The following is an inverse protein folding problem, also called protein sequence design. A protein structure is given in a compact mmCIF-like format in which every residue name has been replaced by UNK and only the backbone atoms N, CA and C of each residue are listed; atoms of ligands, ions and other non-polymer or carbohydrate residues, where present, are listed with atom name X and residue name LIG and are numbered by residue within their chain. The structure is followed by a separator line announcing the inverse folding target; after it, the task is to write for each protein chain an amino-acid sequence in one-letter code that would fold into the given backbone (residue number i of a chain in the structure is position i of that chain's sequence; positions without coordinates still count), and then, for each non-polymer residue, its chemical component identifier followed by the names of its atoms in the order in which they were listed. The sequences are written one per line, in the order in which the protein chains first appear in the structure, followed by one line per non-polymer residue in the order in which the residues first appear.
data_IF_952171182667
#
_entry.id   IF_952171182667
#
_cell.length_a   1.000
_cell.length_b   1.000
_cell.length_c   1.000
_cell.angle_alpha   90.00
_cell.angle_beta   90.00
_cell.angle_gamma   90.00
#
_symmetry.space_group_name_H-M   'P 1'
#
loop_
_entity.id
_entity.type
_entity.pdbx_description
1 polymer ?
#
# COMPACT_ATOMS: atom_id res chain seq x y z
N UNK A 1 9.69 36.01 -54.68
CA UNK A 1 9.08 37.03 -54.93
C UNK A 1 8.41 37.88 -53.54
N UNK A 2 9.28 38.80 -53.12
CA UNK A 2 9.97 40.31 -53.58
C UNK A 2 8.62 41.09 -53.10
N UNK A 3 8.66 41.92 -52.09
CA UNK A 3 9.12 42.75 -52.05
C UNK A 3 8.21 43.94 -52.91
N UNK A 4 7.70 45.13 -52.22
CA UNK A 4 7.71 46.26 -52.18
C UNK A 4 6.30 47.50 -51.42
N UNK A 5 6.53 47.95 -50.26
CA UNK A 5 6.94 49.30 -50.02
C UNK A 5 6.18 50.45 -50.71
N UNK A 6 5.46 51.56 -49.40
CA UNK A 6 5.67 52.99 -50.05
C UNK A 6 5.49 53.46 -48.69
N UNK A 7 6.74 54.59 -47.96
CA UNK A 7 6.57 55.56 -46.77
C UNK A 7 5.50 56.64 -47.08
N UNK A 8 5.46 57.06 -46.07
CA UNK A 8 5.90 58.74 -45.77
C UNK A 8 5.16 59.71 -44.23
N UNK A 9 6.23 59.98 -43.92
CA UNK A 9 6.27 60.97 -42.99
C UNK A 9 5.12 62.05 -42.61
N UNK A 10 5.77 62.74 -41.29
CA UNK A 10 5.35 64.17 -40.82
C UNK A 10 4.60 63.61 -39.15
N UNK A 11 5.35 64.50 -38.48
CA UNK A 11 5.85 65.50 -37.88
C UNK A 11 5.23 66.74 -37.08
N UNK A 12 5.48 66.47 -35.73
CA UNK A 12 5.72 67.62 -34.90
C UNK A 12 6.10 67.58 -33.37
N UNK A 13 7.31 68.34 -33.57
CA UNK A 13 7.82 68.59 -32.17
C UNK A 13 7.41 69.81 -31.26
N UNK A 14 6.99 69.60 -29.69
CA UNK A 14 6.95 70.85 -28.97
C UNK A 14 7.81 70.38 -27.69
N UNK A 15 9.36 71.15 -27.91
CA UNK A 15 9.58 71.17 -26.20
C UNK A 15 9.71 71.94 -25.06
N UNK A 16 9.63 71.88 -23.95
CA UNK A 16 10.20 72.50 -23.01
C UNK A 16 10.47 72.70 -21.71
N UNK A 17 11.41 72.95 -21.05
CA UNK A 17 12.47 72.65 -20.04
C UNK A 17 11.70 73.39 -19.11
N UNK A 18 12.43 72.42 -17.71
CA UNK A 18 13.21 72.47 -16.64
C UNK A 18 13.54 73.24 -15.35
N UNK A 19 13.09 72.92 -14.66
CA UNK A 19 13.96 73.00 -12.88
C UNK A 19 13.63 72.12 -11.71
N UNK A 20 14.23 71.92 -10.86
CA UNK A 20 15.75 72.07 -10.45
C UNK A 20 15.97 70.78 -9.61
N UNK A 21 17.23 70.20 -9.55
CA UNK A 21 18.17 69.69 -8.15
C UNK A 21 18.02 69.56 -6.99
N UNK A 22 18.23 68.41 -6.08
CA UNK A 22 19.55 67.77 -5.73
C UNK A 22 19.52 66.68 -5.04
N UNK A 23 20.40 65.59 -6.01
CA UNK A 23 21.86 64.94 -5.25
C UNK A 23 21.42 64.73 -3.51
N UNK A 24 21.64 63.50 -3.09
CA UNK A 24 23.08 62.62 -3.16
C UNK A 24 23.21 61.21 -2.82
N UNK A 25 23.51 60.46 -3.40
CA UNK A 25 24.27 58.61 -2.92
C UNK A 25 23.25 57.75 -2.43
N UNK A 26 23.27 56.65 -3.09
CA UNK A 26 23.73 55.63 -2.28
C UNK A 26 24.12 54.16 -3.57
N UNK A 27 25.51 53.55 -3.56
CA UNK A 27 25.62 52.49 -4.14
C UNK A 27 24.98 51.49 -4.91
N UNK A 28 24.65 51.12 -6.19
CA UNK A 28 24.85 50.08 -6.70
C UNK A 28 25.44 49.24 -6.93
N UNK A 29 26.03 48.29 -6.51
CA UNK A 29 26.52 47.13 -6.85
C UNK A 29 25.89 46.04 -7.62
N UNK A 30 26.35 45.44 -8.23
CA UNK A 30 26.39 44.36 -9.51
C UNK A 30 26.47 43.06 -8.81
N UNK A 31 25.19 42.33 -8.26
CA UNK A 31 25.66 40.83 -8.23
C UNK A 31 24.40 39.97 -9.12
N UNK A 32 25.10 39.32 -10.26
CA UNK A 32 25.14 38.18 -10.46
C UNK A 32 23.52 37.17 -10.59
N UNK A 33 23.36 37.20 -11.64
CA UNK A 33 21.91 36.05 -11.97
C UNK A 33 22.38 34.85 -10.93
N UNK A 34 21.53 34.75 -10.29
CA UNK A 34 21.67 33.13 -9.60
C UNK A 34 20.73 31.98 -10.44
N UNK A 35 21.68 31.68 -11.07
CA UNK A 35 21.18 30.10 -11.95
C UNK A 35 20.87 29.19 -11.03
N UNK A 36 19.62 28.87 -11.85
CA UNK A 36 19.00 27.78 -11.08
C UNK A 36 19.91 26.44 -10.87
N UNK A 37 20.20 26.13 -9.93
CA UNK A 37 20.60 24.87 -9.73
C UNK A 37 20.03 23.30 -9.91
N UNK A 38 20.63 22.71 -10.91
CA UNK A 38 19.38 21.37 -11.07
C UNK A 38 19.36 20.41 -9.46
N UNK A 39 17.89 20.09 -9.33
CA UNK A 39 17.53 18.94 -8.51
C UNK A 39 18.99 18.18 -8.34
N UNK A 40 19.21 18.11 -7.13
CA UNK A 40 20.23 17.24 -6.33
C UNK A 40 20.52 15.88 -6.44
N UNK A 41 20.57 15.41 -7.76
CA UNK A 41 20.66 13.74 -8.21
C UNK A 41 20.44 13.01 -6.55
N UNK A 42 19.68 12.54 -5.73
CA UNK A 42 19.83 11.14 -4.78
C UNK A 42 21.00 10.56 -4.83
N UNK A 43 21.84 10.23 -3.85
CA UNK A 43 23.03 9.42 -3.76
C UNK A 43 22.35 8.05 -3.87
N UNK A 44 23.32 6.92 -4.05
CA UNK A 44 23.04 5.40 -4.54
C UNK A 44 22.47 5.32 -2.90
N UNK A 45 23.44 5.57 -2.03
CA UNK A 45 23.10 5.46 -0.55
C UNK A 45 21.72 5.19 -0.09
N UNK A 46 21.72 6.43 -0.34
CA UNK A 46 20.14 7.71 -0.03
C UNK A 46 19.12 6.57 -0.80
N UNK A 47 18.92 6.11 -1.69
CA UNK A 47 18.12 5.62 -2.50
C UNK A 47 17.46 4.17 -1.65
N UNK A 48 19.12 3.60 -1.56
CA UNK A 48 18.49 1.76 -0.79
C UNK A 48 18.36 2.32 0.34
N UNK A 49 18.88 3.04 1.14
CA UNK A 49 18.26 3.27 2.75
C UNK A 49 16.68 3.84 2.80
N UNK A 50 15.80 4.51 1.18
CA UNK A 50 14.84 4.28 1.35
C UNK A 50 14.00 3.28 1.30
N UNK A 51 14.62 2.47 -0.08
CA UNK A 51 14.00 1.79 -0.41
C UNK A 51 14.34 0.48 0.34
N UNK A 52 14.99 0.46 1.21
CA UNK A 52 15.58 -0.41 2.15
C UNK A 52 13.99 -0.62 3.50
N UNK A 53 14.06 0.96 3.79
CA UNK A 53 13.40 1.16 4.69
C UNK A 53 11.83 0.45 4.71
N UNK A 54 11.57 0.16 3.58
CA UNK A 54 9.99 -0.48 3.10
C UNK A 54 9.72 -1.58 3.60
N UNK A 55 10.68 -2.45 3.41
CA UNK A 55 10.81 -4.10 3.69
C UNK A 55 11.46 -4.11 5.17
N UNK A 56 10.70 -5.17 5.72
CA UNK A 56 11.66 -5.82 6.99
C UNK A 56 12.39 -6.81 6.78
N UNK A 57 12.03 -7.42 5.67
CA UNK A 57 13.56 -8.65 5.01
C UNK A 57 13.84 -7.86 3.73
N UNK A 58 15.27 -8.54 3.39
CA UNK A 58 15.38 -7.96 1.87
C UNK A 58 16.49 -8.70 1.49
N UNK A 59 16.12 -9.87 0.42
CA UNK A 59 16.78 -10.76 0.07
C UNK A 59 17.04 -10.57 -1.72
N UNK A 60 18.02 -9.93 -2.36
CA UNK A 60 19.16 -10.07 -1.03
C UNK A 60 19.82 -7.90 -0.86
N UNK A 61 20.45 -7.63 0.04
CA UNK A 61 20.63 -6.53 0.20
C UNK A 61 21.58 -5.50 -1.24
N UNK A 62 22.74 -6.67 -1.17
CA UNK A 62 23.92 -6.59 -1.77
C UNK A 62 23.32 -6.40 -3.49
N UNK A 63 22.34 -6.83 -3.73
CA UNK A 63 21.42 -7.26 -5.06
C UNK A 63 20.90 -5.77 -5.19
N UNK A 64 19.93 -5.80 -4.27
CA UNK A 64 19.83 -4.28 -4.25
C UNK A 64 20.33 -3.06 -4.31
N UNK A 65 21.14 -3.39 -3.69
CA UNK A 65 22.61 -1.88 -3.91
C UNK A 65 22.86 -1.81 -5.11
N UNK A 66 23.00 -3.15 -5.89
CA UNK A 66 23.50 -3.16 -7.33
C UNK A 66 22.16 -2.86 -8.17
N UNK A 67 21.35 -3.05 -8.13
CA UNK A 67 20.37 -2.68 -9.15
C UNK A 67 20.03 -1.36 -8.65
N UNK A 68 20.09 -0.53 -7.85
CA UNK A 68 19.68 1.18 -7.51
C UNK A 68 21.15 1.63 -8.51
N UNK A 69 21.69 0.95 -8.26
CA UNK A 69 23.34 1.56 -9.20
C UNK A 69 22.92 1.75 -10.63
N UNK A 70 22.44 0.64 -11.15
CA UNK A 70 22.35 0.31 -12.23
C UNK A 70 20.90 0.69 -13.09
N UNK A 71 20.01 0.74 -12.68
CA UNK A 71 18.45 0.59 -13.49
C UNK A 71 18.10 2.04 -12.84
N UNK A 72 18.14 3.35 -13.11
CA UNK A 72 17.46 4.76 -12.44
C UNK A 72 15.73 4.66 -12.31
N UNK A 73 14.91 3.08 -13.14
CA UNK A 73 13.49 3.20 -12.67
C UNK A 73 12.91 1.23 -12.74
N UNK A 74 13.67 0.93 -10.99
CA UNK A 74 13.35 -0.23 -11.02
C UNK A 74 11.86 -0.43 -10.77
N UNK A 75 11.51 -1.94 -11.12
CA UNK A 75 9.91 -2.27 -11.40
C UNK A 75 9.64 -2.97 -9.72
N UNK A 76 9.08 -2.41 -9.34
CA UNK A 76 8.39 -3.14 -7.83
C UNK A 76 7.03 -3.60 -8.86
N UNK A 77 6.47 -4.82 -7.63
CA UNK A 77 5.13 -4.92 -7.52
C UNK A 77 4.84 -5.57 -6.42
N UNK A 78 3.13 -5.34 -5.97
CA UNK A 78 2.91 -6.07 -4.96
C UNK A 78 1.44 -6.19 -5.44
N UNK A 79 0.74 -7.51 -5.23
CA UNK A 79 -0.55 -8.30 -5.84
C UNK A 79 -1.94 -8.27 -4.20
N UNK A 80 -2.67 -7.91 -5.22
CA UNK A 80 -3.89 -7.76 -4.03
C UNK A 80 -5.35 -8.54 -4.73
N UNK A 81 -5.41 -9.63 -4.14
CA UNK A 81 -7.10 -10.15 -4.07
C UNK A 81 -8.53 -9.34 -3.78
N UNK A 82 -8.83 -9.17 -4.56
CA UNK A 82 -10.40 -8.00 -4.44
C UNK A 82 -11.09 -9.07 -3.73
N UNK A 83 -11.10 -9.27 -1.96
CA UNK A 83 -11.81 -10.01 -1.89
C UNK A 83 -12.20 -9.43 -0.11
N UNK A 84 -12.83 -8.16 -0.28
CA UNK A 84 -13.45 -7.72 0.71
C UNK A 84 -13.09 -6.33 0.86
N UNK A 85 -13.25 -5.52 2.10
CA UNK A 85 -13.33 -4.49 3.03
C UNK A 85 -11.48 -4.01 2.87
N UNK A 86 -10.81 -2.75 2.17
CA UNK A 86 -9.32 -2.73 2.61
C UNK A 86 -9.21 -2.45 3.72
N UNK A 87 -8.46 -3.41 4.56
CA UNK A 87 -7.94 -2.62 5.67
C UNK A 87 -6.55 -1.72 6.22
N UNK A 88 -6.28 -1.28 7.03
CA UNK A 88 -5.78 0.04 7.07
C UNK A 88 -4.17 -0.46 6.31
N UNK A 89 -3.26 -1.54 6.86
CA UNK A 89 -2.00 -2.29 5.85
C UNK A 89 -2.41 -2.12 4.17
N UNK A 90 -3.67 -2.42 4.11
CA UNK A 90 -3.36 -2.46 2.64
C UNK A 90 -4.02 -1.51 1.65
N UNK A 91 -4.36 -0.15 2.17
CA UNK A 91 -4.45 1.12 1.97
C UNK A 91 -3.14 2.24 2.41
N UNK A 92 -3.43 2.27 3.58
CA UNK A 92 -1.99 3.44 4.29
C UNK A 92 -1.17 3.09 4.14
N UNK A 93 -0.69 1.84 4.70
CA UNK A 93 1.00 1.27 4.87
C UNK A 93 0.90 1.35 3.33
N UNK A 94 0.43 0.61 2.46
CA UNK A 94 0.85 0.52 1.12
C UNK A 94 1.24 1.59 0.42
N UNK A 95 0.35 3.34 0.69
CA UNK A 95 0.15 3.83 0.01
C UNK A 95 1.72 4.53 0.01
N UNK A 96 1.98 4.43 1.44
CA UNK A 96 3.00 5.40 2.29
C UNK A 96 4.38 4.40 1.54
N UNK A 97 4.75 3.12 1.13
CA UNK A 97 5.31 2.02 0.87
C UNK A 97 5.73 2.62 -0.92
N UNK A 98 4.42 2.53 -1.38
CA UNK A 98 4.62 2.91 -2.86
C UNK A 98 5.15 4.18 -2.91
N UNK A 99 4.59 5.48 -2.28
CA UNK A 99 5.15 6.80 -2.17
C UNK A 99 6.61 7.09 -1.73
N UNK A 100 6.97 6.03 -1.27
CA UNK A 100 9.02 5.65 -0.95
C UNK A 100 9.52 5.08 -1.93
N UNK A 101 8.84 4.42 -2.79
CA UNK A 101 8.99 3.77 -3.63
C UNK A 101 9.92 4.97 -5.11
N UNK A 102 8.20 5.31 -5.25
CA UNK A 102 8.11 6.07 -6.39
C UNK A 102 8.89 7.90 -6.40
N UNK A 103 9.29 8.32 -5.26
CA UNK A 103 10.13 9.50 -4.72
C UNK A 103 11.55 9.13 -5.35
N UNK A 104 12.12 7.40 -5.02
CA UNK A 104 13.85 7.61 -5.25
C UNK A 104 13.79 6.93 -7.02
N UNK A 105 12.55 7.27 -7.90
CA UNK A 105 12.11 6.72 -9.16
C UNK A 105 11.95 5.17 -9.59
N UNK A 106 11.65 4.28 -8.51
CA UNK A 106 10.90 3.38 -8.87
C UNK A 106 9.84 3.42 -9.42
N UNK A 107 9.61 2.12 -10.58
CA UNK A 107 8.15 2.11 -10.89
C UNK A 107 7.39 1.06 -10.25
N UNK A 108 6.19 1.51 -9.95
CA UNK A 108 5.63 0.32 -8.54
C UNK A 108 4.05 -0.52 -9.90
N UNK A 109 3.75 -1.56 -9.75
CA UNK A 109 3.08 -2.02 -10.57
C UNK A 109 1.98 -2.44 -9.36
N UNK A 110 0.38 -2.41 -9.30
CA UNK A 110 -0.06 -2.42 -8.40
C UNK A 110 -1.23 -3.86 -8.79
N UNK A 111 -0.81 -5.09 -8.74
CA UNK A 111 -1.16 -6.19 -9.26
C UNK A 111 -3.24 -6.68 -8.86
N UNK A 112 -4.19 -5.93 -9.35
CA UNK A 112 -5.52 -6.47 -9.22
C UNK A 112 -5.67 -8.14 -9.41
N UNK A 113 -5.32 -8.89 -8.69
CA UNK A 113 -5.57 -10.09 -8.77
C UNK A 113 -6.68 -10.88 -8.89
N UNK A 114 -7.69 -10.18 -9.68
CA UNK A 114 -9.10 -10.90 -9.37
C UNK A 114 -9.18 -12.37 -10.28
N UNK A 115 -8.32 -12.74 -11.35
CA UNK A 115 -8.18 -14.12 -11.20
C UNK A 115 -8.05 -14.86 -10.07
N UNK A 116 -6.92 -14.82 -8.91
CA UNK A 116 -6.48 -15.03 -8.00
C UNK A 116 -7.53 -15.29 -6.86
N UNK A 117 -8.23 -14.12 -6.74
CA UNK A 117 -9.19 -13.42 -5.66
C UNK A 117 -10.53 -14.80 -6.26
N UNK A 118 -10.39 -15.14 -7.72
CA UNK A 118 -11.51 -16.21 -8.22
C UNK A 118 -11.08 -17.44 -7.83
N UNK A 119 -9.41 -18.21 -7.68
CA UNK A 119 -9.22 -19.51 -7.42
C UNK A 119 -9.32 -19.66 -6.39
N UNK A 120 -9.12 -18.31 -5.30
CA UNK A 120 -8.81 -18.73 -4.36
C UNK A 120 -10.64 -18.13 -3.55
N UNK A 121 -11.46 -18.87 -4.47
CA UNK A 121 -13.32 -18.75 -3.76
C UNK A 121 -13.98 -17.80 -3.10
N UNK A 122 -13.25 -16.21 -3.43
CA UNK A 122 -13.41 -14.85 -2.84
C UNK A 122 -14.37 -14.77 -3.46
N UNK A 123 -15.27 -13.88 -2.83
CA UNK A 123 -16.64 -13.42 -3.20
C UNK A 123 -17.71 -14.28 -3.94
N UNK A 124 -17.72 -15.95 -3.17
CA UNK A 124 -18.35 -17.30 -3.93
C UNK A 124 -18.28 -17.05 -5.03
N UNK A 125 -16.30 -17.14 -5.60
CA UNK A 125 -16.41 -17.45 -6.64
C UNK A 125 -17.00 -16.58 -8.43
N UNK A 126 -17.33 -15.27 -7.83
CA UNK A 126 -18.16 -14.21 -8.30
C UNK A 126 -17.73 -13.11 -9.12
N UNK A 127 -16.72 -13.60 -10.13
CA UNK A 127 -16.04 -12.43 -10.92
C UNK A 127 -16.44 -11.38 -11.03
N UNK A 128 -17.48 -10.68 -11.06
CA UNK A 128 -17.94 -9.24 -11.21
C UNK A 128 -18.42 -8.51 -9.89
N UNK A 129 -18.50 -9.44 -8.86
CA UNK A 129 -18.45 -8.94 -7.87
C UNK A 129 -16.69 -8.54 -6.91
N UNK A 130 -15.80 -9.76 -7.67
CA UNK A 130 -14.44 -9.52 -7.46
C UNK A 130 -13.97 -8.13 -8.27
N UNK A 131 -14.49 -8.03 -9.47
CA UNK A 131 -13.67 -6.65 -9.98
C UNK A 131 -14.52 -5.70 -9.84
N UNK A 132 -15.77 -5.47 -9.54
CA UNK A 132 -16.50 -4.22 -8.67
C UNK A 132 -15.88 -4.23 -7.59
N UNK A 133 -14.96 -4.89 -6.34
CA UNK A 133 -14.27 -4.62 -5.48
C UNK A 133 -13.00 -4.18 -5.87
N UNK A 134 -12.83 -4.78 -6.55
CA UNK A 134 -11.41 -4.02 -7.65
C UNK A 134 -11.02 -2.49 -7.64
N UNK A 135 -12.26 -2.20 -8.37
CA UNK A 135 -12.41 -1.16 -8.38
C UNK A 135 -12.37 0.20 -6.89
N UNK A 136 -12.68 -0.63 -6.43
CA UNK A 136 -13.65 0.16 -4.98
C UNK A 136 -11.95 0.43 -4.19
N UNK A 137 -10.99 -0.99 -4.54
CA UNK A 137 -9.97 -0.21 -4.07
C UNK A 137 -8.94 0.19 -4.51
N UNK A 138 -9.26 0.53 -6.04
CA UNK A 138 -8.25 1.35 -6.54
C UNK A 138 -8.35 3.01 -6.40
N UNK A 139 -9.89 2.97 -5.83
CA UNK A 139 -10.65 4.48 -5.55
C UNK A 139 -9.74 5.11 -3.91
N UNK A 140 -10.05 3.57 -3.10
CA UNK A 140 -8.90 3.88 -1.83
C UNK A 140 -7.63 4.86 -1.98
N UNK A 141 -6.85 3.41 -2.75
CA UNK A 141 -5.44 3.95 -2.81
C UNK A 141 -5.10 5.81 -3.58
N UNK A 142 -6.08 5.81 -4.87
CA UNK A 142 -5.97 7.17 -4.73
C UNK A 142 -6.31 8.25 -3.67
N UNK A 143 -7.49 7.88 -2.98
CA UNK A 143 -7.99 8.86 -2.03
C UNK A 143 -7.35 8.97 -0.55
N UNK A 144 -6.46 7.70 -0.49
CA UNK A 144 -5.21 7.62 0.50
C UNK A 144 -3.84 8.37 0.10
N UNK A 145 -3.89 8.96 -0.95
CA UNK A 145 -2.49 9.70 -1.42
C UNK A 145 -1.94 8.98 -2.14
N UNK A 146 -1.72 7.78 -2.35
CA UNK A 146 -1.07 7.13 -3.59
C UNK A 146 -0.35 7.87 -4.75
N UNK A 147 0.48 8.96 -4.79
CA UNK A 147 1.13 9.29 -5.78
C UNK A 147 1.19 8.76 -7.41
N UNK A 148 0.39 9.40 -7.99
CA UNK A 148 0.09 8.77 -9.30
C UNK A 148 0.91 9.86 -10.30
N UNK A 149 1.20 10.86 -9.99
CA UNK A 149 1.90 12.09 -10.67
C UNK A 149 3.28 11.29 -11.41
N UNK A 150 3.46 11.33 -12.54
CA UNK A 150 4.84 11.61 -13.42
C UNK A 150 4.36 9.69 -13.86
N UNK A 151 3.22 8.78 -13.29
CA UNK A 151 2.74 7.59 -14.35
C UNK A 151 3.86 6.52 -13.69
N UNK A 152 4.10 6.52 -12.85
CA UNK A 152 5.14 5.82 -11.83
C UNK A 152 4.50 4.69 -10.84
N UNK A 153 2.90 4.84 -11.03
CA UNK A 153 2.17 4.06 -10.56
C UNK A 153 1.25 3.19 -11.91
N UNK A 154 1.23 1.81 -11.91
CA UNK A 154 0.59 1.58 -12.69
C UNK A 154 -0.52 0.10 -12.12
N UNK A 155 -1.59 0.45 -12.27
CA UNK A 155 -3.07 -0.75 -11.97
C UNK A 155 -3.61 -1.63 -13.24
N UNK A 156 -2.67 -2.90 -12.66
CA UNK A 156 -2.76 -3.42 -14.03
C UNK A 156 -3.78 -4.95 -13.70
N UNK A 157 -4.82 -5.15 -13.97
CA UNK A 157 -5.96 -6.35 -13.79
C UNK A 157 -5.10 -8.17 -14.18
N UNK A 158 -5.18 -8.74 -13.55
CA UNK A 158 -4.87 -10.25 -13.97
C UNK A 158 -5.27 -10.89 -14.80
N UNK A 159 -6.76 -10.78 -15.12
CA UNK A 159 -7.47 -10.88 -15.96
C UNK A 159 -7.05 -10.50 -17.73
N UNK A 160 -7.11 -9.24 -17.39
CA UNK A 160 -7.07 -8.31 -18.86
C UNK A 160 -5.33 -8.46 -19.49
N UNK A 161 -4.40 -8.54 -18.44
CA UNK A 161 -3.24 -8.73 -18.84
C UNK A 161 -2.92 -9.98 -19.43
N UNK A 162 -3.06 -11.36 -18.54
CA UNK A 162 -2.60 -12.31 -18.69
C UNK A 162 -3.63 -12.79 -19.86
N UNK A 163 -4.77 -12.37 -20.40
CA UNK A 163 -5.64 -12.76 -21.30
C UNK A 163 -5.08 -11.78 -22.63
N UNK A 164 -4.22 -10.87 -22.38
CA UNK A 164 -3.89 -10.26 -23.80
C UNK A 164 -2.58 -10.78 -24.03
N UNK A 165 -1.58 -11.64 -23.27
CA UNK A 165 -0.62 -12.08 -23.74
C UNK A 165 -0.58 -13.44 -23.10
N UNK A 166 -1.67 -14.44 -23.65
CA UNK A 166 -2.23 -15.53 -22.88
C UNK A 166 -0.69 -16.30 -23.28
N UNK A 167 -0.19 -16.04 -24.70
CA UNK A 167 0.62 -17.10 -25.59
C UNK A 167 2.19 -17.19 -24.51
N UNK A 168 2.15 -15.80 -23.94
CA UNK A 168 3.84 -15.54 -23.12
C UNK A 168 3.52 -16.09 -21.59
N UNK A 169 2.37 -16.17 -21.30
CA UNK A 169 2.18 -16.63 -19.66
C UNK A 169 1.86 -17.80 -19.40
N UNK A 170 0.86 -18.78 -20.26
CA UNK A 170 0.76 -19.96 -20.22
C UNK A 170 2.13 -20.59 -19.71
N UNK A 171 3.13 -20.84 -20.88
CA UNK A 171 3.96 -21.63 -21.15
C UNK A 171 4.87 -21.63 -19.70
N UNK A 172 5.06 -19.93 -19.59
CA UNK A 172 5.49 -19.60 -18.41
C UNK A 172 5.03 -20.41 -16.49
N UNK A 173 3.96 -20.43 -16.55
CA UNK A 173 3.16 -21.23 -15.64
C UNK A 173 3.18 -22.96 -15.57
N UNK A 174 3.13 -23.52 -16.70
CA UNK A 174 3.54 -24.67 -16.93
C UNK A 174 5.05 -25.60 -17.03
N UNK A 175 6.00 -24.44 -17.15
CA UNK A 175 7.61 -24.18 -17.04
C UNK A 175 8.08 -24.76 -15.90
N UNK A 176 7.01 -23.56 -14.98
CA UNK A 176 7.58 -23.10 -13.37
C UNK A 176 6.97 -24.50 -12.93
N UNK A 177 5.64 -25.04 -13.24
CA UNK A 177 5.07 -26.75 -12.46
C UNK A 177 5.94 -27.78 -13.11
N UNK A 178 6.42 -27.30 -14.30
CA UNK A 178 7.04 -29.21 -14.78
C UNK A 178 8.42 -29.04 -13.73
N UNK A 179 8.97 -28.26 -13.64
CA UNK A 179 10.41 -27.82 -12.67
C UNK A 179 10.22 -27.88 -11.47
N UNK A 180 9.05 -28.16 -10.42
CA UNK A 180 9.13 -28.12 -9.65
C UNK A 180 7.71 -29.38 -8.78
N UNK A 181 8.42 -30.33 -7.75
CA UNK A 181 7.72 -31.52 -7.15
C UNK A 181 6.29 -30.55 -6.49
N UNK A 182 5.18 -31.05 -6.57
CA UNK A 182 4.08 -30.84 -5.83
C UNK A 182 3.82 -30.57 -4.77
N UNK A 183 4.56 -31.56 -3.71
CA UNK A 183 5.39 -30.80 -2.09
C UNK A 183 5.52 -29.73 -2.16
N UNK A 184 6.64 -28.72 -2.76
CA UNK A 184 7.10 -27.71 -2.88
C UNK A 184 6.04 -26.80 -3.46
N UNK A 185 5.27 -27.09 -4.56
CA UNK A 185 3.99 -25.81 -4.50
C UNK A 185 3.10 -26.02 -3.42
N UNK A 186 2.42 -26.93 -2.74
CA UNK A 186 1.64 -27.23 -1.68
C UNK A 186 2.46 -26.03 -0.56
N UNK A 187 3.68 -25.87 -0.03
CA UNK A 187 4.32 -25.14 0.66
C UNK A 187 4.29 -23.83 0.45
N UNK A 188 3.79 -23.25 -0.80
CA UNK A 188 3.45 -22.13 -0.98
C UNK A 188 2.29 -21.70 -0.66
N UNK A 189 0.86 -22.56 -0.54
CA UNK A 189 -0.71 -22.38 -0.48
C UNK A 189 -0.71 -21.76 0.92
N UNK A 190 0.11 -21.28 1.25
CA UNK A 190 0.07 -20.27 2.19
C UNK A 190 -0.07 -18.53 2.35
N UNK A 191 0.13 -18.71 0.70
CA UNK A 191 0.72 -16.98 0.71
C UNK A 191 -1.40 -16.87 0.04
N UNK A 192 -1.92 -17.67 -0.27
CA UNK A 192 -3.52 -17.42 -0.39
C UNK A 192 -4.32 -17.35 0.98
N UNK A 193 -3.64 -17.72 2.37
CA UNK A 193 -4.33 -17.78 3.46
C UNK A 193 -4.37 -19.21 4.09
N UNK A 194 -3.97 -20.09 3.20
CA UNK A 194 -4.77 -21.68 3.54
C UNK A 194 -3.37 -22.60 4.53
N UNK A 195 -4.05 -22.76 5.58
CA UNK A 195 -3.05 -23.43 6.22
C UNK A 195 -3.14 -24.90 6.29
N UNK A 196 -3.86 -25.41 6.46
CA UNK A 196 -4.21 -27.22 6.29
C UNK A 196 -4.22 -27.60 4.35
N UNK A 197 -3.22 -28.55 4.03
CA UNK A 197 -2.88 -28.90 2.86
C UNK A 197 -4.19 -30.08 2.07
N UNK A 198 -5.18 -30.38 3.22
CA UNK A 198 -5.92 -31.08 2.82
C UNK A 198 -7.18 -30.50 2.09
N UNK A 199 -7.88 -31.24 1.30
CA UNK A 199 -8.79 -30.22 0.67
C UNK A 199 -8.22 -29.23 -0.32
N UNK A 200 -7.04 -29.34 -0.72
CA UNK A 200 -6.59 -28.09 -1.73
C UNK A 200 -7.21 -28.30 -3.18
N UNK A 201 -7.91 -27.31 -3.84
CA UNK A 201 -8.17 -27.86 -5.33
C UNK A 201 -7.06 -27.62 -6.15
N UNK A 202 -7.33 -28.35 -7.13
CA UNK A 202 -6.35 -28.12 -8.19
C UNK A 202 -6.22 -26.70 -9.01
N UNK A 203 -7.17 -25.82 -9.23
CA UNK A 203 -6.84 -24.19 -9.20
C UNK A 203 -5.89 -23.37 -7.86
N UNK A 204 -6.05 -23.92 -6.61
CA UNK A 204 -5.10 -23.63 -6.03
C UNK A 204 -3.83 -24.31 -5.18
N UNK A 205 -3.54 -25.26 -6.30
CA UNK A 205 -2.00 -25.50 -6.61
C UNK A 205 -1.62 -25.01 -7.71
N UNK A 206 -2.38 -24.29 -9.17
CA UNK A 206 -1.62 -23.72 -10.07
C UNK A 206 -1.50 -22.41 -9.38
N UNK A 207 -2.50 -21.77 -8.43
CA UNK A 207 -2.00 -20.53 -7.69
C UNK A 207 -0.44 -19.90 -7.45
N UNK A 208 0.58 -20.58 -6.89
CA UNK A 208 1.98 -20.46 -6.49
C UNK A 208 2.38 -20.26 -7.66
N UNK A 209 2.32 -21.21 -8.50
CA UNK A 209 2.83 -21.61 -10.24
C UNK A 209 2.55 -19.88 -11.06
N UNK A 210 0.89 -19.71 -10.71
CA UNK A 210 0.44 -18.54 -11.30
C UNK A 210 1.41 -17.18 -10.51
N UNK A 211 1.37 -16.98 -9.65
CA UNK A 211 2.27 -16.31 -8.85
C UNK A 211 3.71 -15.93 -8.78
N UNK A 212 4.26 -17.23 -9.09
CA UNK A 212 5.61 -17.09 -9.40
C UNK A 212 5.80 -16.72 -11.03
N UNK A 213 5.00 -16.97 -11.84
CA UNK A 213 4.57 -16.46 -13.08
C UNK A 213 4.41 -14.87 -13.76
N UNK A 214 4.05 -14.44 -12.66
CA UNK A 214 3.61 -13.00 -12.26
C UNK A 214 4.75 -12.13 -12.27
N UNK A 215 5.77 -12.58 -10.97
CA UNK A 215 6.84 -12.20 -10.96
C UNK A 215 7.69 -11.54 -12.54
N UNK A 216 8.06 -12.79 -13.26
CA UNK A 216 9.01 -12.62 -14.56
C UNK A 216 7.49 -11.45 -15.67
N UNK A 217 6.45 -11.98 -15.78
CA UNK A 217 5.29 -11.72 -16.64
C UNK A 217 5.57 -9.89 -16.60
N UNK A 218 5.61 -9.81 -15.22
CA UNK A 218 5.46 -8.28 -15.44
C UNK A 218 6.85 -7.55 -14.97
N UNK A 219 7.75 -8.36 -15.34
CA UNK A 219 9.27 -7.83 -15.34
C UNK A 219 9.69 -7.28 -14.19
N UNK A 220 9.18 -7.54 -13.04
CA UNK A 220 9.46 -7.09 -11.66
C UNK A 220 11.26 -7.66 -11.41
N UNK A 221 11.91 -6.57 -10.95
CA UNK A 221 13.17 -6.06 -10.48
C UNK A 221 12.79 -6.64 -8.75
N UNK A 222 11.79 -5.63 -8.06
CA UNK A 222 11.70 -6.23 -6.70
C UNK A 222 10.20 -6.67 -6.41
N UNK A 223 10.12 -7.70 -5.31
CA UNK A 223 8.95 -7.99 -5.01
C UNK A 223 8.74 -7.73 -3.75
N UNK A 224 7.89 -6.74 -3.83
CA UNK A 224 7.45 -5.72 -2.58
C UNK A 224 6.47 -6.18 -2.15
N UNK A 225 6.07 -7.53 -1.46
CA UNK A 225 4.79 -8.11 -0.90
C UNK A 225 4.53 -8.21 0.53
N UNK A 226 3.71 -8.50 1.48
CA UNK A 226 4.26 -8.89 3.17
C UNK A 226 5.37 -10.09 2.90
N UNK A 227 5.31 -10.50 4.41
CA UNK A 227 6.38 -11.31 4.94
C UNK A 227 5.69 -12.77 4.43
N UNK A 228 4.26 -12.86 4.66
CA UNK A 228 3.42 -14.28 4.53
C UNK A 228 3.74 -14.36 2.63
N UNK A 229 4.14 -14.08 1.68
CA UNK A 229 3.92 -13.99 -0.05
C UNK A 229 5.62 -14.14 -0.15
N UNK A 230 6.23 -14.48 1.01
CA UNK A 230 8.16 -14.81 1.25
C UNK A 230 7.79 -16.13 0.79
N UNK A 231 6.89 -17.19 0.89
CA UNK A 231 7.38 -18.31 0.01
C UNK A 231 7.46 -18.95 -1.62
N UNK A 232 6.57 -17.75 -2.34
CA UNK A 232 6.36 -17.36 -3.46
C UNK A 232 7.58 -17.26 -4.14
N UNK A 233 8.13 -16.01 -3.50
CA UNK A 233 9.29 -15.13 -3.89
C UNK A 233 10.08 -15.70 -3.54
N UNK A 234 10.95 -16.85 -3.06
CA UNK A 234 11.94 -17.59 -2.57
C UNK A 234 11.76 -18.50 -4.14
N UNK A 235 10.44 -19.08 -4.12
CA UNK A 235 10.28 -20.27 -5.43
C UNK A 235 10.46 -19.07 -6.64
N UNK A 236 10.98 -18.38 -6.97
CA UNK A 236 10.99 -17.59 -7.93
C UNK A 236 12.18 -17.70 -8.13
N UNK A 237 13.53 -17.41 -6.87
CA UNK A 237 14.93 -17.26 -6.89
C UNK A 237 14.80 -18.38 -7.65
N UNK A 238 14.46 -20.03 -6.77
CA UNK A 238 14.73 -21.30 -6.91
C UNK A 238 14.70 -21.49 -8.74
N UNK A 239 13.62 -21.47 -9.30
CA UNK A 239 13.37 -21.39 -10.45
C UNK A 239 14.11 -20.24 -11.63
N UNK A 240 14.78 -19.24 -10.87
CA UNK A 240 15.97 -18.56 -11.75
C UNK A 240 16.99 -19.29 -11.44
N UNK A 241 17.29 -19.67 -10.38
CA UNK A 241 18.68 -21.40 -10.42
C UNK A 241 18.51 -22.16 -11.58
N UNK A 242 17.24 -22.90 -11.72
CA UNK A 242 17.06 -24.10 -12.27
C UNK A 242 17.16 -23.67 -13.87
N UNK A 243 16.91 -22.33 -14.23
CA UNK A 243 16.68 -21.73 -15.35
C UNK A 243 17.80 -21.06 -16.15
N UNK A 244 18.70 -20.83 -14.60
CA UNK A 244 20.18 -20.47 -15.33
C UNK A 244 19.76 -18.48 -15.77
N UNK A 245 18.47 -18.17 -15.10
CA UNK A 245 18.15 -16.71 -15.38
C UNK A 245 18.79 -15.88 -14.57
N UNK A 246 19.39 -15.00 -15.18
CA UNK A 246 20.75 -14.28 -14.54
C UNK A 246 20.07 -12.72 -13.63
N UNK A 247 18.82 -12.63 -14.12
CA UNK A 247 18.36 -11.27 -13.10
C UNK A 247 17.08 -12.29 -12.09
N UNK A 248 17.92 -12.12 -11.39
CA UNK A 248 16.71 -13.04 -10.26
C UNK A 248 15.76 -11.29 -9.56
N UNK A 249 14.48 -11.78 -8.86
CA UNK A 249 13.87 -10.42 -8.37
C UNK A 249 14.79 -10.54 -6.92
N UNK A 250 14.80 -8.90 -6.20
CA UNK A 250 14.87 -8.83 -4.97
C UNK A 250 13.78 -9.30 -4.44
N UNK A 251 13.50 -9.94 -2.81
CA UNK A 251 12.37 -9.94 -2.29
C UNK A 251 12.60 -8.89 -1.27
N UNK A 252 11.58 -7.72 -1.24
CA UNK A 252 11.46 -6.86 -0.53
C UNK A 252 9.80 -6.65 0.33
N UNK A 253 9.72 -7.94 1.72
CA UNK A 253 9.01 -8.05 2.22
C UNK A 253 8.87 -7.20 3.70
N UNK A 254 7.77 -6.49 3.26
CA UNK A 254 7.32 -5.51 4.38
C UNK A 254 6.50 -6.42 5.45
N UNK A 255 6.59 -5.62 6.80
CA UNK A 255 6.27 -5.82 7.89
C UNK A 255 4.31 -6.60 7.94
N UNK A 256 4.31 -7.31 8.91
CA UNK A 256 2.69 -8.09 8.45
C UNK A 256 2.07 -7.20 9.70
N UNK A 257 1.55 -6.05 9.47
CA UNK A 257 0.79 -5.36 10.79
C UNK A 257 -0.48 -6.62 11.42
N UNK A 258 -0.11 -6.54 13.17
CA UNK A 258 -0.80 -7.04 13.70
C UNK A 258 -2.52 -6.85 13.55
N UNK A 259 -3.44 -7.47 14.32
CA UNK A 259 -4.63 -7.67 14.57
C UNK A 259 -4.63 -6.98 16.19
N UNK A 260 -6.04 -6.36 15.74
CA UNK A 260 -5.86 -4.95 17.69
C UNK A 260 -6.07 -5.76 18.33
N UNK A 261 -6.11 -7.42 18.57
CA UNK A 261 -6.72 -7.82 19.84
C UNK A 261 -5.23 -9.16 20.09
N UNK A 262 -5.69 -9.62 21.28
CA UNK A 262 -4.33 -10.24 21.69
C UNK A 262 -3.88 -11.24 21.19
N UNK A 263 -3.02 -11.52 20.43
CA UNK A 263 -2.20 -13.16 19.71
C UNK A 263 -2.69 -13.09 18.73
N UNK A 264 -3.37 -11.42 18.08
CA UNK A 264 -3.58 -11.68 16.52
C UNK A 264 -2.25 -10.88 15.54
N UNK A 265 -1.40 -12.11 15.14
CA UNK A 265 -0.10 -11.63 14.42
C UNK A 265 -0.37 -11.03 13.09
N UNK A 266 -1.49 -11.06 13.14
CA UNK A 266 -1.82 -10.43 10.95
C UNK A 266 -3.21 -10.05 11.23
N UNK A 267 -3.85 -8.75 10.50
CA UNK A 267 -5.45 -8.43 11.09
C UNK A 267 -5.77 -9.06 9.84
N UNK A 268 -7.18 -9.74 10.17
CA UNK A 268 -8.00 -10.65 9.63
C UNK A 268 -8.78 -10.18 9.25
N UNK A 269 -9.80 -9.81 7.91
CA UNK A 269 -11.04 -9.47 7.47
C UNK A 269 -12.33 -11.32 8.37
N UNK A 270 -11.87 -11.86 8.95
CA UNK A 270 -12.66 -12.57 9.28
C UNK A 270 -13.50 -11.98 10.96
N UNK A 271 -12.27 -11.12 11.42
CA UNK A 271 -13.27 -11.13 12.61
C UNK A 271 -12.91 -8.97 12.39
N UNK A 272 -14.41 -8.44 12.03
CA UNK A 272 -13.87 -6.62 11.97
C UNK A 272 -13.70 -6.05 12.90
N UNK A 273 -13.95 -6.88 14.44
CA UNK A 273 -13.71 -5.82 15.43
C UNK A 273 -12.08 -5.32 15.73
N UNK A 274 -11.25 -6.46 15.11
CA UNK A 274 -9.59 -7.33 14.46
C UNK A 274 -9.01 -5.90 14.26
N UNK A 275 -8.98 -5.36 12.92
CA UNK A 275 -9.04 -4.60 12.64
C UNK A 275 -10.06 -3.45 11.82
N UNK A 276 -8.95 -1.96 11.51
CA UNK A 276 -9.26 -0.57 11.13
C UNK A 276 -9.20 -1.15 9.59
N UNK A 277 -10.46 -0.42 9.08
CA UNK A 277 -11.29 -0.62 7.86
C UNK A 277 -11.30 1.12 7.38
N UNK A 278 -10.49 0.96 5.67
CA UNK A 278 -10.07 2.65 5.44
C UNK A 278 -10.93 3.42 5.26
N UNK A 279 -12.50 2.64 5.27
CA UNK A 279 -13.84 3.52 5.21
C UNK A 279 -14.42 3.49 6.79
N UNK A 280 -13.83 3.11 7.69
CA UNK A 280 -14.49 2.68 8.71
C UNK A 280 -14.80 4.57 9.50
N UNK A 281 -15.84 4.81 10.05
CA UNK A 281 -16.30 5.90 10.45
C UNK A 281 -15.15 6.20 11.82
N UNK A 282 -15.49 7.81 12.39
CA UNK A 282 -14.44 8.24 13.54
C UNK A 282 -15.25 7.14 14.77
N UNK A 283 -16.52 6.84 15.24
CA UNK A 283 -16.87 6.62 16.31
C UNK A 283 -16.35 4.99 16.19
N UNK A 284 -16.00 4.16 15.10
CA UNK A 284 -15.95 2.73 14.67
C UNK A 284 -14.97 3.04 14.72
N UNK A 285 -13.62 3.57 14.46
CA UNK A 285 -12.26 3.46 15.11
C UNK A 285 -11.84 3.80 16.39
N UNK A 286 -12.78 4.67 17.13
CA UNK A 286 -12.02 4.94 18.43
C UNK A 286 -12.84 3.86 18.91
N UNK A 287 -14.16 3.38 18.95
CA UNK A 287 -14.49 1.75 19.65
C UNK A 287 -13.56 0.87 19.31
N UNK A 288 -13.01 0.65 18.41
CA UNK A 288 -12.11 -0.22 18.05
C UNK A 288 -10.77 -0.33 18.74
N UNK A 289 -10.20 0.88 18.45
CA UNK A 289 -8.78 1.26 19.55
C UNK A 289 -8.81 1.06 20.62
N UNK A 290 -10.51 1.73 21.06
CA UNK A 290 -10.52 1.70 22.97
C UNK A 290 -10.39 0.16 23.38
N UNK A 291 -11.37 -1.02 22.22
CA UNK A 291 -10.96 -2.23 22.72
C UNK A 291 -9.77 -2.97 22.59
N UNK A 292 -8.96 -2.34 21.36
CA UNK A 292 -7.54 -3.08 21.48
C UNK A 292 -6.52 -3.33 22.67
N UNK A 293 -5.89 -4.40 22.07
CA UNK A 293 -4.65 -4.82 23.24
C UNK A 293 -3.48 -4.03 23.56
N UNK A 294 -3.40 -3.46 24.47
CA UNK A 294 -2.63 -2.37 24.95
C UNK A 294 -1.71 -2.58 26.11
N UNK A 295 -1.33 -3.73 26.86
CA UNK A 295 -0.76 -3.57 28.16
C UNK A 295 0.15 -2.74 28.61
N UNK A 296 0.55 -1.89 29.64
CA UNK A 296 0.88 -0.99 30.30
C UNK A 296 1.90 -1.72 30.13
N UNK A 297 3.23 -0.58 30.15
CA UNK A 297 4.66 -0.61 29.60
C UNK A 297 5.31 -1.77 28.82
N UNK A 298 4.39 -2.32 28.22
CA UNK A 298 4.58 -3.27 27.34
C UNK A 298 5.16 -3.36 26.31
N UNK A 299 6.15 -3.48 24.95
CA UNK A 299 6.09 -2.91 24.50
C UNK A 299 6.06 -4.19 22.95
N UNK A 300 6.48 -5.21 23.35
CA UNK A 300 6.11 -6.54 22.49
C UNK A 300 4.71 -6.55 22.22
N UNK A 301 4.18 -6.97 21.06
CA UNK A 301 2.90 -7.54 20.49
C UNK A 301 1.84 -6.69 21.07
N UNK A 302 2.26 -5.12 21.18
CA UNK A 302 0.94 -4.00 21.56
C UNK A 302 1.11 -3.68 20.24
N UNK A 303 -0.19 -3.76 19.73
CA UNK A 303 -0.80 -3.19 18.31
C UNK A 303 -0.62 -1.72 18.21
N UNK A 304 -0.98 -1.11 18.93
CA UNK A 304 -1.49 0.30 19.32
C UNK A 304 0.08 0.96 19.08
N UNK A 305 1.31 0.18 19.45
CA UNK A 305 2.39 0.81 19.90
C UNK A 305 2.95 0.72 17.96
N UNK A 306 2.45 -0.54 17.47
CA UNK A 306 2.77 -1.03 16.00
C UNK A 306 2.24 -0.12 14.98
N UNK A 307 0.80 0.24 15.20
CA UNK A 307 0.40 1.32 14.36
C UNK A 307 1.00 2.68 14.17
N UNK A 308 1.07 2.95 15.65
CA UNK A 308 1.59 4.29 15.72
C UNK A 308 3.55 4.50 14.81
N UNK A 309 3.99 3.68 15.24
CA UNK A 309 5.28 2.77 14.63
C UNK A 309 5.47 2.47 12.98
N UNK A 310 4.41 2.35 12.55
CA UNK A 310 4.54 1.93 11.11
C UNK A 310 3.61 2.38 10.45
N UNK A 311 2.18 3.10 10.85
CA UNK A 311 1.35 4.21 10.39
C UNK A 311 1.72 5.57 10.59
N UNK A 312 1.29 5.94 11.91
CA UNK A 312 1.24 7.51 12.30
C UNK A 312 2.91 7.90 11.98
N UNK A 313 3.96 7.65 12.48
CA UNK A 313 4.88 8.21 12.34
C UNK A 313 5.42 8.55 10.69
N UNK A 314 5.20 7.29 10.00
CA UNK A 314 5.81 7.53 8.56
C UNK A 314 4.67 8.47 7.88
N UNK A 315 3.45 8.71 8.53
CA UNK A 315 2.72 9.54 7.65
C UNK A 315 2.86 11.20 8.65
N UNK A 316 3.01 11.20 9.85
CA UNK A 316 3.16 12.64 10.40
C UNK A 316 4.41 13.07 10.78
N UNK A 317 5.35 12.25 10.74
CA UNK A 317 6.74 12.67 11.55
C UNK A 317 7.21 12.59 12.79
N UNK A 318 5.47 12.80 13.71
CA UNK A 318 5.57 12.97 14.82
C UNK A 318 4.42 12.50 15.21
N UNK A 319 4.37 11.97 16.65
CA UNK A 319 3.17 11.75 17.45
C UNK A 319 2.58 12.40 18.79
N UNK A 320 1.18 13.01 18.62
CA UNK A 320 1.37 13.88 19.61
C UNK A 320 0.10 13.41 20.69
N UNK A 321 0.29 13.35 21.70
CA UNK A 321 -0.72 13.19 23.11
C UNK A 321 -1.27 14.06 23.80
N UNK A 322 -2.47 14.14 23.70
CA UNK A 322 -3.33 15.50 24.39
C UNK A 322 -3.83 15.24 26.09
N UNK A 323 -3.27 15.63 26.51
CA UNK A 323 -3.70 15.20 28.36
C UNK A 323 -3.65 16.16 29.35
N UNK A 324 -4.18 16.10 30.18
CA UNK A 324 -4.53 17.44 31.32
C UNK A 324 -3.15 17.56 32.04
N UNK A 325 -2.78 19.06 32.15
CA UNK A 325 -2.21 19.47 33.24
C UNK A 325 -1.40 17.95 34.08
N UNK A 326 -2.45 17.56 34.74
CA UNK A 326 -2.39 16.77 36.17
C UNK A 326 -1.86 15.39 35.26
N UNK A 327 -1.71 14.99 34.32
CA UNK A 327 -1.91 13.57 33.53
C UNK A 327 -0.26 13.84 32.95
N UNK A 328 0.82 14.83 32.95
CA UNK A 328 1.86 14.94 32.24
C UNK A 328 1.38 16.25 31.45
N UNK A 329 0.26 16.71 30.96
CA UNK A 329 0.54 17.86 29.87
C UNK A 329 0.54 17.28 28.87
N UNK A 330 0.31 18.13 27.56
CA UNK A 330 0.51 17.73 25.93
C UNK A 330 2.10 17.72 25.59
N UNK A 331 2.02 16.56 24.77
CA UNK A 331 3.63 16.01 24.55
C UNK A 331 3.49 15.63 22.98
N UNK A 332 4.52 15.86 22.36
CA UNK A 332 5.02 15.43 21.02
C UNK A 332 6.18 14.60 20.92
N UNK A 333 5.75 13.65 20.54
CA UNK A 333 7.26 12.37 20.22
C UNK A 333 7.70 12.89 19.06
N UNK A 334 9.29 12.96 18.84
CA UNK A 334 9.45 13.22 17.26
C UNK A 334 10.25 11.66 16.69
N UNK A 335 10.24 10.74 17.51
CA UNK A 335 10.44 9.29 17.05
C UNK A 335 9.56 8.11 18.24
N UNK A 336 9.75 7.08 17.51
CA UNK A 336 9.14 5.68 18.12
C UNK A 336 10.00 5.66 19.08
N UNK A 337 11.32 5.64 19.38
CA UNK A 337 12.28 5.72 20.19
C UNK A 337 12.01 6.30 21.37
N UNK A 338 11.38 7.54 21.82
CA UNK A 338 11.86 8.23 22.40
C UNK A 338 9.75 8.21 23.15
N UNK A 339 8.95 7.42 22.64
CA UNK A 339 7.13 7.29 23.05
C UNK A 339 7.65 5.85 23.66
N UNK A 340 8.47 5.27 23.12
CA UNK A 340 8.34 3.97 23.93
C UNK A 340 8.94 3.80 25.10
N UNK A 341 10.61 4.42 25.15
CA UNK A 341 11.18 5.16 26.28
C UNK A 341 10.12 5.29 27.40
N UNK A 342 9.15 6.34 27.22
CA UNK A 342 8.36 7.13 28.00
C UNK A 342 7.04 6.06 28.07
N UNK A 343 6.80 5.25 27.51
CA UNK A 343 5.82 4.22 27.34
C UNK A 343 6.08 2.86 28.74
N UNK A 344 7.52 2.31 28.38
CA UNK A 344 7.96 1.82 29.34
C UNK A 344 8.50 1.92 30.60
N UNK A 345 8.38 3.26 30.70
CA UNK A 345 9.26 3.93 31.86
C UNK A 345 7.26 4.02 33.00
N UNK A 346 5.99 4.28 32.12
CA UNK A 346 5.37 4.43 32.66
C UNK A 346 4.65 5.65 32.29
N UNK A 347 5.70 6.44 31.79
CA UNK A 347 5.24 8.49 31.92
C UNK A 347 4.17 8.44 30.92
N UNK A 348 3.94 7.71 30.13
CA UNK A 348 2.86 7.49 28.93
C UNK A 348 1.79 6.07 28.85
N UNK A 349 0.94 6.33 29.38
CA UNK A 349 -0.07 5.17 29.95
C UNK A 349 -1.22 4.88 28.78
N UNK A 350 -1.75 3.97 28.11
CA UNK A 350 -2.87 2.99 27.68
C UNK A 350 -3.90 4.40 27.63
N UNK A 351 -4.68 4.86 28.29
CA UNK A 351 -5.64 5.63 28.67
C UNK A 351 -5.51 7.12 28.39
N UNK A 352 -4.02 7.18 28.04
CA UNK A 352 -3.81 8.55 27.17
C UNK A 352 -3.22 8.36 25.37
N UNK A 353 -2.80 7.35 25.92
CA UNK A 353 -1.96 6.47 24.13
C UNK A 353 -3.01 6.39 22.87
N UNK A 354 -3.94 5.81 23.80
CA UNK A 354 -5.66 5.24 22.80
C UNK A 354 -5.70 6.15 22.06
N UNK A 355 -6.28 7.41 22.88
CA UNK A 355 -7.56 8.44 22.18
C UNK A 355 -6.80 9.28 21.25
N UNK A 356 -5.24 9.91 21.47
CA UNK A 356 -4.14 9.93 20.84
C UNK A 356 -4.21 9.35 19.36
N UNK A 357 -3.71 8.00 19.23
CA UNK A 357 -4.33 7.03 18.33
C UNK A 357 -5.46 7.22 17.48
N UNK A 358 -6.40 7.26 18.02
CA UNK A 358 -7.58 7.10 17.79
C UNK A 358 -7.41 8.59 16.69
N UNK A 359 -7.24 9.44 17.09
CA UNK A 359 -7.22 10.65 16.64
C UNK A 359 -6.51 11.23 15.14
N UNK A 360 -5.42 10.23 15.54
CA UNK A 360 -4.34 10.35 14.18
C UNK A 360 -4.91 9.72 13.23
N UNK A 361 -5.23 8.35 13.41
CA UNK A 361 -5.80 7.38 12.11
C UNK A 361 -7.25 8.14 11.69
N UNK A 362 -7.97 8.81 12.43
CA UNK A 362 -9.25 9.90 12.02
C UNK A 362 -8.90 10.48 10.86
N UNK A 363 -7.81 11.20 11.62
CA UNK A 363 -7.28 12.24 10.53
C UNK A 363 -6.82 11.46 8.69
N UNK A 364 -6.07 10.05 8.99
CA UNK A 364 -5.38 9.49 8.25
C UNK A 364 -6.74 8.81 7.18
N UNK A 365 -7.42 8.74 7.51
CA UNK A 365 -8.81 8.29 7.01
C UNK A 365 -9.79 8.90 6.44
N UNK A 366 -9.73 10.39 7.06
CA UNK A 366 -10.40 11.21 6.28
C UNK A 366 -10.93 11.43 4.96
N UNK A 367 -9.41 11.58 4.34
CA UNK A 367 -9.58 11.74 2.55
C UNK A 367 -10.47 10.58 2.23
N UNK A 368 -10.24 9.46 2.53
CA UNK A 368 -11.12 8.65 2.26
C UNK A 368 -12.40 8.47 2.11
N UNK A 369 -12.36 9.23 3.18
CA UNK A 369 -14.13 8.93 4.29
C UNK A 369 -14.74 10.32 2.88
N UNK A 370 -13.94 10.98 2.80
CA UNK A 370 -14.70 12.80 1.97
C UNK A 370 -14.39 12.58 0.76
N UNK A 371 -13.80 11.46 -0.05
CA UNK A 371 -13.34 10.86 -1.44
C UNK A 371 -15.00 10.32 -1.73
N UNK A 372 -15.53 8.99 -1.21
CA UNK A 372 -16.33 8.31 -0.83
C UNK A 372 -17.63 9.25 -0.55
N UNK A 373 -17.86 10.05 -0.06
CA UNK A 373 -19.19 11.01 0.65
C UNK A 373 -19.03 12.39 -0.63
N UNK A 374 -17.81 12.49 -1.60
CA UNK A 374 -18.10 13.75 -2.05
C UNK A 374 -17.80 13.60 -3.49
N UNK A 375 -17.70 12.17 -4.29
CA UNK A 375 -17.52 11.84 -5.36
C UNK A 375 -18.73 10.43 -5.57
N UNK A 376 -19.39 10.83 -6.98
CA UNK A 376 -20.65 10.44 -6.88
C UNK A 376 -20.72 8.99 -7.58
N UNK A 377 -19.46 8.84 -8.31
CA UNK A 377 -19.24 7.20 -8.59
C UNK A 377 -18.68 6.23 -7.70
N UNK A 378 -17.32 6.74 -6.87
CA UNK A 378 -16.87 6.24 -6.04
C UNK A 378 -17.87 5.79 -4.68
N UNK A 379 -19.27 7.06 -4.21
CA UNK A 379 -20.16 6.39 -3.58
C UNK A 379 -20.94 5.84 -3.95
N UNK A 380 -21.48 5.29 -5.25
CA UNK A 380 -22.37 4.30 -5.56
C UNK A 380 -21.46 3.03 -5.99
N UNK A 381 -20.41 3.12 -5.83
CA UNK A 381 -19.72 2.08 -5.91
C UNK A 381 -19.06 1.27 -4.30
N UNK A 382 -19.12 2.14 -3.69
CA UNK A 382 -19.00 2.18 -2.32
C UNK A 382 -20.50 1.08 -2.12
N UNK A 383 -21.43 1.92 -2.22
CA UNK A 383 -22.62 1.05 -1.51
C UNK A 383 -23.38 0.04 -2.62
N UNK A 384 -22.47 -0.25 -3.57
CA UNK A 384 -22.57 -1.48 -4.42
C UNK A 384 -21.66 -2.67 -3.67
N UNK A 385 -20.65 -2.61 -2.97
CA UNK A 385 -19.32 -3.01 -2.21
C UNK A 385 -20.32 -3.52 -1.07
N UNK A 386 -20.64 -2.75 -0.32
CA UNK A 386 -21.48 -2.96 1.45
C UNK A 386 -22.80 -3.42 0.56
N UNK A 387 -23.52 -3.68 -0.27
CA UNK A 387 -24.34 -4.54 -0.67
C UNK A 387 -23.40 -5.58 -0.62
N UNK A 388 -22.70 -5.98 -1.88
CA UNK A 388 -21.93 -7.24 -1.63
C UNK A 388 -21.71 -8.22 -0.39
N UNK A 389 -21.12 -7.11 0.70
CA UNK A 389 -20.86 -7.87 1.69
C UNK A 389 -21.67 -7.96 3.05
N UNK A 390 -23.01 -6.94 2.58
CA UNK A 390 -24.54 -7.58 3.37
C UNK A 390 -24.86 -8.66 2.92
N UNK A 391 -24.80 -8.94 1.74
CA UNK A 391 -25.67 -9.96 1.00
C UNK A 391 -25.08 -11.74 1.23
N UNK A 392 -23.68 -11.66 0.98
CA UNK A 392 -23.06 -12.59 1.60
C UNK A 392 -23.01 -12.70 3.07
N UNK A 393 -23.35 -12.34 4.21
CA UNK A 393 -23.58 -12.16 5.57
C UNK A 393 -25.09 -13.00 5.75
N UNK A 394 -25.93 -12.56 5.02
CA UNK A 394 -27.06 -13.41 5.32
C UNK A 394 -27.22 -14.55 4.44
N UNK A 395 -26.54 -14.69 3.72
CA UNK A 395 -26.27 -16.12 2.71
C UNK A 395 -25.86 -17.13 3.37
N UNK A 396 -24.12 -16.81 4.43
CA UNK A 396 -23.90 -17.28 5.21
C UNK A 396 -24.52 -17.92 6.42
N UNK A 397 -25.54 -16.85 7.15
CA UNK A 397 -26.42 -16.79 8.49
C UNK A 397 -27.52 -17.86 7.72
N UNK A 398 -28.04 -17.94 6.92
CA UNK A 398 -29.43 -19.22 6.56
C UNK A 398 -28.75 -20.41 5.87
N UNK A 399 -27.77 -20.30 5.72
CA UNK A 399 -26.48 -22.07 5.57
C UNK A 399 -26.46 -22.24 6.66
N UNK A 400 -26.08 -21.70 7.67
CA UNK A 400 -25.54 -22.17 8.67
C UNK A 400 -27.04 -22.27 9.99
N UNK A 401 -27.83 -21.84 9.64
CA UNK A 401 -29.31 -22.17 10.15
C UNK A 401 -29.69 -22.89 9.56
N UNK A 402 -29.69 -23.29 8.19
CA UNK A 402 -30.31 -24.59 7.53
C UNK A 402 -29.37 -25.73 8.03
N UNK A 403 -28.34 -25.62 8.08
CA UNK A 403 -27.20 -26.93 8.74
C UNK A 403 -27.51 -27.17 9.91
N UNK A 404 -27.73 -26.14 11.01
CA UNK A 404 -27.95 -26.14 12.46
C UNK A 404 -29.47 -26.89 12.66
N UNK A 405 -30.45 -26.31 11.74
CA UNK A 405 -31.37 -26.96 11.42
C UNK A 405 -31.37 -28.60 11.04
N UNK A 406 -30.66 -28.91 10.29
CA UNK A 406 -30.90 -30.20 9.44
C UNK A 406 -29.90 -31.45 10.26
N UNK A 407 -28.95 -30.55 11.54
CA UNK A 407 -28.24 -31.24 12.70
C UNK A 407 -29.46 -31.41 13.90
N UNK A 408 -30.21 -30.53 14.09
CA UNK A 408 -31.46 -30.80 15.28
C UNK A 408 -32.30 -31.47 14.83
N UNK A 409 -32.76 -31.79 13.49
CA UNK A 409 -34.01 -32.32 12.66
C UNK A 409 -33.13 -33.70 12.17
N UNK A 410 -32.31 -34.30 12.67
CA UNK A 410 -31.96 -36.30 12.89
C UNK A 410 -31.83 -36.34 11.13
N UNK A 411 -31.72 -35.77 10.25
CA UNK A 411 -31.57 -36.05 8.81
C UNK A 411 -30.14 -35.99 8.34
N UNK A 412 -29.49 -37.27 8.47
CA UNK A 412 -28.56 -37.81 7.56
C UNK A 412 -28.90 -37.87 6.51
N UNK A 413 -28.82 -37.07 5.65
CA UNK A 413 -28.38 -37.19 4.06
C UNK A 413 -27.81 -37.66 3.63
N UNK A 414 -27.65 -38.93 3.32
CA UNK A 414 -26.50 -40.41 2.77
C UNK A 414 -26.59 -39.68 0.94
#
# INVERSE_FOLDING_TARGET
MGLLKVDDTIGLETKREIMGTQEVKSKVESSSSSSWSPTTQMSVEEKFRIVRSVGEECIQEDELFNLLSKNPHPICYDGFEPSGRMHIAQGVMKTLSVNKLTSVGCKVKIWIADWFAFLNDKMDGDLEKIQTVGHYLIEIWKAAGMNLEGGQVEFLWSSKEINSRAHEYWPLVMDIAIKNKLQRIMRCCQAMGRKKQDGLTAAQIFYPCMQCADIFFLKADICQLGMDQRKVNVLAREYCDDTKRKNKPIILSHHMLSGLLEGQEKMSKRDPSSAIFMEDEEDAVISKINKSYCPPNVIEKNPCLEYIKYIVFPWFNEFRVERTKENGGEKTFASFEELAADYVKGDLRPVDLRPALSKALNMILQPVRDHFKNDENAKALFEKVKFIFSAGFHRHKIIKLIWLKSLVDGVCLS
#
